data_IF_801952564391
#
_entry.id   IF_801952564391
#
_cell.length_a   1.000
_cell.length_b   1.000
_cell.length_c   1.000
_cell.angle_alpha   90.00
_cell.angle_beta   90.00
_cell.angle_gamma   90.00
#
_symmetry.space_group_name_H-M   'P 1'
#
loop_
_entity.id
_entity.type
_entity.pdbx_description
1 polymer ?
#
# COMPACT_ATOMS: atom_id res chain seq x y z
N UNK A 1 0.31 -60.89 -49.36
CA UNK A 1 -0.56 -59.53 -49.41
C UNK A 1 -0.46 -59.20 -48.24
N UNK A 2 0.07 -58.32 -47.61
CA UNK A 2 0.48 -57.25 -46.58
C UNK A 2 -0.52 -56.21 -46.54
N UNK A 3 -1.44 -56.24 -45.74
CA UNK A 3 -2.51 -55.06 -45.35
C UNK A 3 -2.12 -53.86 -44.31
N UNK A 4 -1.60 -52.99 -45.04
CA UNK A 4 -1.29 -51.69 -44.64
C UNK A 4 -2.38 -50.68 -43.81
N UNK A 5 -2.47 -50.65 -42.63
CA UNK A 5 -3.71 -49.79 -41.71
C UNK A 5 -3.36 -48.68 -41.45
N UNK A 6 -3.21 -47.74 -42.27
CA UNK A 6 -3.05 -46.09 -42.02
C UNK A 6 -3.90 -45.60 -40.62
N UNK A 7 -3.49 -45.53 -39.54
CA UNK A 7 -4.21 -45.25 -38.69
C UNK A 7 -4.21 -43.52 -38.27
N UNK A 8 -5.21 -42.86 -39.03
CA UNK A 8 -5.30 -41.38 -39.00
C UNK A 8 -5.64 -40.93 -37.48
N UNK A 9 -4.80 -40.44 -37.01
CA UNK A 9 -4.78 -39.95 -35.78
C UNK A 9 -5.24 -38.28 -36.21
N UNK A 10 -6.71 -38.18 -35.98
CA UNK A 10 -6.86 -36.65 -35.80
C UNK A 10 -6.54 -35.77 -34.48
N UNK A 11 -5.45 -35.14 -34.33
CA UNK A 11 -4.93 -34.11 -33.29
C UNK A 11 -6.46 -33.14 -33.46
N UNK A 12 -7.08 -33.54 -32.48
CA UNK A 12 -8.04 -32.25 -31.50
C UNK A 12 -7.17 -31.68 -30.97
N UNK A 13 -7.01 -30.60 -31.18
CA UNK A 13 -6.72 -28.92 -30.59
C UNK A 13 -7.47 -28.54 -29.92
N UNK A 14 -7.58 -29.19 -28.17
CA UNK A 14 -8.25 -28.77 -27.26
C UNK A 14 -7.53 -27.23 -26.98
N UNK A 15 -8.04 -26.50 -27.31
CA UNK A 15 -7.99 -24.86 -27.07
C UNK A 15 -8.41 -24.69 -25.78
N UNK A 16 -7.87 -24.29 -24.57
CA UNK A 16 -8.52 -23.98 -23.52
C UNK A 16 -8.51 -22.58 -23.20
N UNK A 17 -9.74 -21.81 -23.73
CA UNK A 17 -10.06 -20.39 -23.35
C UNK A 17 -10.35 -20.22 -21.81
N UNK A 18 -9.23 -19.29 -21.39
CA UNK A 18 -8.97 -18.66 -20.22
C UNK A 18 -10.11 -17.34 -20.01
N UNK A 19 -10.99 -17.08 -19.61
CA UNK A 19 -11.98 -15.95 -19.38
C UNK A 19 -12.24 -15.82 -17.94
N UNK A 20 -11.97 -14.32 -17.39
CA UNK A 20 -12.58 -14.08 -16.15
C UNK A 20 -13.67 -13.09 -16.30
N UNK A 21 -14.82 -13.89 -15.69
CA UNK A 21 -15.81 -12.74 -15.23
C UNK A 21 -15.75 -12.06 -14.13
N UNK A 22 -16.02 -10.58 -14.34
CA UNK A 22 -16.07 -9.68 -13.10
C UNK A 22 -17.81 -8.93 -12.87
N UNK A 23 -18.14 -8.97 -11.50
CA UNK A 23 -19.32 -8.10 -11.21
C UNK A 23 -18.68 -7.36 -9.92
N UNK A 24 -19.64 -5.81 -10.63
CA UNK A 24 -19.72 -4.77 -9.84
C UNK A 24 -20.45 -4.92 -8.78
N UNK A 25 -20.71 -4.85 -7.17
CA UNK A 25 -21.96 -4.79 -6.02
C UNK A 25 -21.73 -3.64 -5.91
N UNK A 26 -22.60 -3.22 -5.35
CA UNK A 26 -22.51 -1.73 -4.22
C UNK A 26 -22.87 -2.35 -3.06
N UNK A 27 -22.08 -1.15 -2.25
CA UNK A 27 -21.79 -1.39 -0.83
C UNK A 27 -23.66 -1.57 -0.13
N UNK A 28 -23.37 -2.12 1.09
CA UNK A 28 -24.75 -2.40 2.08
C UNK A 28 -26.10 -3.00 1.28
N UNK A 29 -25.47 -3.70 0.02
CA UNK A 29 -26.86 -4.57 -0.35
C UNK A 29 -27.44 -5.25 0.38
N UNK A 30 -28.66 -5.29 0.27
CA UNK A 30 -29.70 -6.49 1.59
C UNK A 30 -29.15 -8.02 1.01
N UNK A 31 -29.04 -8.61 2.15
CA UNK A 31 -28.91 -10.40 2.24
C UNK A 31 -29.88 -11.13 1.21
N UNK A 32 -29.58 -11.82 0.54
CA UNK A 32 -30.82 -12.05 -0.92
C UNK A 32 -30.34 -11.51 -2.16
N UNK A 33 -29.85 -10.25 -2.45
CA UNK A 33 -29.80 -9.58 -3.44
C UNK A 33 -28.60 -10.32 -4.25
N UNK A 34 -29.29 -10.27 -5.85
CA UNK A 34 -28.85 -11.02 -6.71
C UNK A 34 -27.48 -9.69 -7.03
N UNK A 35 -26.40 -10.87 -7.38
CA UNK A 35 -25.22 -10.15 -7.98
C UNK A 35 -24.62 -10.07 -9.35
N UNK A 36 -25.21 -11.87 -9.71
CA UNK A 36 -25.16 -11.92 -11.32
C UNK A 36 -25.63 -13.72 -11.36
N UNK A 37 -25.76 -13.76 -12.98
CA UNK A 37 -26.19 -14.83 -13.50
C UNK A 37 -24.79 -16.04 -13.72
N UNK A 38 -24.44 -16.75 -13.10
CA UNK A 38 -23.07 -17.50 -13.09
C UNK A 38 -23.26 -18.79 -14.28
N UNK A 39 -24.49 -19.19 -13.91
CA UNK A 39 -25.06 -20.15 -14.99
C UNK A 39 -24.46 -19.76 -16.08
N UNK A 40 -25.25 -18.84 -16.28
CA UNK A 40 -25.85 -18.35 -17.71
C UNK A 40 -24.16 -17.71 -18.50
N UNK A 41 -23.20 -16.60 -17.74
CA UNK A 41 -22.40 -16.33 -18.08
C UNK A 41 -21.21 -17.38 -18.49
N UNK A 42 -21.30 -18.50 -17.55
CA UNK A 42 -20.31 -19.85 -17.85
C UNK A 42 -20.74 -20.67 -18.52
N UNK A 43 -21.92 -20.13 -19.54
CA UNK A 43 -22.74 -21.37 -20.76
C UNK A 43 -23.33 -22.69 -20.18
N UNK A 44 -23.09 -22.54 -18.73
CA UNK A 44 -23.23 -23.89 -18.02
C UNK A 44 -24.69 -24.26 -17.08
N UNK A 45 -25.45 -24.69 -17.58
CA UNK A 45 -26.76 -25.51 -17.02
C UNK A 45 -26.72 -25.78 -15.99
N UNK A 46 -28.03 -25.46 -14.79
CA UNK A 46 -27.79 -25.31 -13.46
C UNK A 46 -27.82 -26.80 -12.61
N UNK A 47 -28.39 -28.15 -13.88
CA UNK A 47 -28.22 -29.57 -13.24
C UNK A 47 -26.90 -29.56 -13.23
N UNK A 48 -25.64 -28.95 -14.47
CA UNK A 48 -24.09 -29.64 -13.94
C UNK A 48 -23.59 -28.71 -12.78
N UNK A 49 -24.32 -27.49 -12.39
CA UNK A 49 -23.73 -26.62 -10.97
C UNK A 49 -23.96 -27.79 -9.70
N UNK A 50 -25.26 -28.66 -10.39
CA UNK A 50 -25.66 -29.44 -8.87
C UNK A 50 -24.90 -30.90 -8.87
N UNK A 51 -24.65 -31.66 -10.41
CA UNK A 51 -24.22 -32.57 -10.57
C UNK A 51 -23.15 -32.84 -9.98
N UNK A 52 -22.29 -31.53 -10.48
CA UNK A 52 -20.63 -31.52 -9.74
C UNK A 52 -20.25 -30.88 -8.45
N UNK A 53 -21.41 -30.70 -8.08
CA UNK A 53 -20.93 -30.32 -6.58
C UNK A 53 -20.51 -28.63 -6.75
N UNK A 54 -20.81 -27.83 -7.25
CA UNK A 54 -20.42 -25.90 -7.59
C UNK A 54 -20.20 -25.61 -6.51
N UNK A 55 -19.24 -25.15 -6.11
CA UNK A 55 -18.90 -24.46 -4.41
C UNK A 55 -18.11 -23.12 -5.01
N UNK A 56 -18.32 -22.16 -4.35
CA UNK A 56 -17.45 -20.83 -4.07
C UNK A 56 -16.69 -20.68 -3.40
N UNK A 57 -15.47 -20.59 -3.23
CA UNK A 57 -14.59 -20.00 -2.31
C UNK A 57 -14.17 -18.72 -2.30
N UNK A 58 -13.40 -18.62 -1.02
CA UNK A 58 -13.31 -17.34 -0.81
C UNK A 58 -12.01 -17.60 -0.18
N UNK A 59 -10.83 -16.57 -0.50
CA UNK A 59 -9.67 -16.39 0.22
C UNK A 59 -9.87 -15.98 1.76
N UNK A 60 -10.40 -15.41 1.95
CA UNK A 60 -10.93 -14.94 2.82
C UNK A 60 -11.87 -16.01 3.97
N UNK A 61 -11.81 -16.25 5.51
CA UNK A 61 -12.66 -16.87 6.37
C UNK A 61 -13.95 -15.96 6.47
N UNK A 62 -14.34 -14.94 5.93
CA UNK A 62 -16.08 -13.89 6.49
C UNK A 62 -16.63 -14.86 4.33
N UNK A 63 -17.67 -14.92 4.28
CA UNK A 63 -18.38 -15.47 2.85
C UNK A 63 -19.64 -14.61 2.54
N UNK A 64 -19.44 -13.47 1.71
CA UNK A 64 -20.46 -12.86 1.95
C UNK A 64 -21.15 -13.04 0.48
N UNK A 65 -20.72 -13.69 -0.22
CA UNK A 65 -21.25 -14.52 -1.38
C UNK A 65 -21.83 -15.52 -1.24
N UNK A 66 -22.97 -16.23 -1.91
CA UNK A 66 -23.58 -17.56 -2.16
C UNK A 66 -23.62 -18.03 -3.58
N UNK A 67 -23.65 -19.21 -3.85
CA UNK A 67 -23.81 -19.36 -5.17
C UNK A 67 -25.48 -20.41 -5.04
N UNK A 68 -26.48 -19.71 -5.19
CA UNK A 68 -28.46 -20.64 -5.44
C UNK A 68 -27.87 -21.60 -6.51
N UNK A 69 -27.68 -22.78 -6.35
CA UNK A 69 -27.17 -24.01 -7.44
C UNK A 69 -28.79 -24.07 -8.02
N UNK A 70 -29.71 -23.70 -7.58
CA UNK A 70 -31.43 -23.86 -8.25
C UNK A 70 -31.30 -23.22 -9.95
N UNK A 71 -30.85 -22.00 -8.97
CA UNK A 71 -31.39 -20.85 -9.75
C UNK A 71 -29.92 -20.14 -11.10
N UNK A 72 -28.91 -20.60 -10.12
CA UNK A 72 -27.57 -20.50 -11.09
C UNK A 72 -27.09 -19.21 -11.19
N UNK A 73 -27.42 -18.49 -9.85
CA UNK A 73 -27.26 -16.93 -9.43
C UNK A 73 -26.18 -17.17 -8.48
N UNK A 74 -25.55 -15.60 -8.27
CA UNK A 74 -24.46 -15.32 -7.01
C UNK A 74 -26.01 -14.21 -6.34
N UNK A 75 -25.53 -14.59 -4.74
CA UNK A 75 -26.57 -13.76 -3.74
C UNK A 75 -25.48 -13.29 -2.98
N UNK A 76 -26.05 -12.09 -2.44
CA UNK A 76 -25.47 -11.74 -1.05
C UNK A 76 -25.92 -12.07 -0.04
N UNK A 77 -24.56 -13.10 0.94
CA UNK A 77 -24.96 -13.95 1.85
C UNK A 77 -25.30 -13.28 3.09
N UNK A 78 -23.56 -12.31 3.18
CA UNK A 78 -23.39 -11.21 4.32
C UNK A 78 -23.56 -9.97 3.98
N UNK A 79 -23.99 -8.93 4.84
CA UNK A 79 -24.04 -7.27 4.11
C UNK A 79 -22.46 -6.95 4.43
N UNK A 80 -22.01 -6.42 2.94
CA UNK A 80 -20.96 -5.86 2.74
C UNK A 80 -20.54 -4.49 3.25
N UNK A 81 -19.41 -4.27 3.81
CA UNK A 81 -19.19 -2.99 4.55
C UNK A 81 -18.13 -2.61 4.06
N UNK A 82 -17.70 -1.72 3.23
CA UNK A 82 -16.81 -1.76 2.52
C UNK A 82 -15.42 -1.15 3.12
N UNK A 83 -15.64 -0.12 4.67
CA UNK A 83 -14.97 0.64 5.53
C UNK A 83 -14.38 -0.72 5.97
N UNK A 84 -14.78 -1.27 6.62
CA UNK A 84 -14.96 -3.12 7.38
C UNK A 84 -13.83 -3.51 6.24
N UNK A 85 -14.07 -4.26 4.88
CA UNK A 85 -13.18 -4.97 4.20
C UNK A 85 -12.54 -3.77 3.56
N UNK A 86 -12.13 -2.77 2.72
CA UNK A 86 -10.63 -2.19 3.00
C UNK A 86 -10.15 -2.12 3.98
N UNK A 87 -10.36 -1.97 5.20
CA UNK A 87 -9.66 -1.88 6.47
C UNK A 87 -8.79 -3.04 7.02
N UNK A 88 -9.42 -4.40 6.60
CA UNK A 88 -8.57 -5.48 6.37
C UNK A 88 -8.19 -6.46 5.24
N UNK A 89 -8.07 -5.53 3.62
CA UNK A 89 -7.64 -5.35 2.53
C UNK A 89 -6.65 -4.68 2.30
N UNK A 90 -5.94 -3.39 3.49
CA UNK A 90 -5.27 -2.90 3.44
C UNK A 90 -4.00 -4.20 4.02
N UNK A 91 -2.75 -4.14 3.32
CA UNK A 91 -1.55 -4.90 3.53
C UNK A 91 -1.43 -4.60 5.12
N UNK A 92 -2.08 -5.63 5.72
CA UNK A 92 -0.78 -5.60 7.21
C UNK A 92 0.51 -6.43 7.26
N UNK A 93 1.26 -6.12 6.18
CA UNK A 93 2.29 -6.50 5.26
C UNK A 93 2.60 -4.64 5.51
N UNK A 94 4.26 -4.53 6.26
CA UNK A 94 4.97 -3.66 6.12
C UNK A 94 5.59 -3.65 4.97
N UNK A 95 5.24 -3.27 4.04
CA UNK A 95 6.24 -3.56 2.55
C UNK A 95 6.51 -2.07 1.95
N UNK A 96 5.89 -1.38 2.42
CA UNK A 96 6.40 0.25 2.05
C UNK A 96 7.42 1.03 2.81
N UNK A 97 8.62 1.28 2.86
CA UNK A 97 9.55 2.25 3.78
C UNK A 97 9.08 3.75 2.87
N UNK A 98 9.50 3.97 4.36
CA UNK A 98 9.07 6.07 4.08
C UNK A 98 9.93 6.64 3.36
N UNK A 99 9.65 7.33 2.49
CA UNK A 99 10.57 7.76 0.83
C UNK A 99 10.84 9.42 1.30
N UNK A 100 11.51 9.90 0.68
CA UNK A 100 11.28 11.44 0.85
C UNK A 100 11.95 11.80 -0.71
N UNK A 101 11.66 13.02 -1.14
CA UNK A 101 11.13 13.32 -2.67
C UNK A 101 12.35 13.48 -3.24
N UNK A 102 13.73 13.71 -2.29
CA UNK A 102 14.98 13.60 -2.59
C UNK A 102 16.03 12.98 -1.64
N UNK A 103 16.95 12.34 -2.19
CA UNK A 103 17.62 11.64 -1.04
C UNK A 103 18.77 12.76 -0.74
N UNK A 104 19.01 13.94 -0.79
CA UNK A 104 19.49 14.96 -0.47
C UNK A 104 19.05 16.39 -0.54
N UNK A 105 18.90 17.30 0.14
CA UNK A 105 18.34 18.60 0.26
C UNK A 105 19.46 19.56 1.30
N UNK A 106 19.57 20.67 0.20
CA UNK A 106 20.47 21.62 0.63
C UNK A 106 20.09 23.07 1.29
N UNK A 107 20.71 23.22 2.39
CA UNK A 107 20.24 24.39 2.97
C UNK A 107 21.63 25.08 3.15
N UNK A 108 21.04 26.68 2.97
CA UNK A 108 22.03 27.67 2.71
C UNK A 108 21.64 28.65 4.29
N UNK A 109 22.46 28.43 5.04
CA UNK A 109 21.44 29.47 6.58
C UNK A 109 23.00 30.63 6.61
N UNK A 110 22.51 31.69 7.41
CA UNK A 110 23.53 32.60 7.38
C UNK A 110 24.37 32.39 8.38
N UNK A 111 25.69 32.53 8.69
CA UNK A 111 26.06 32.32 10.21
C UNK A 111 25.26 33.25 11.49
N UNK A 112 24.93 34.35 10.91
CA UNK A 112 24.38 35.11 11.67
C UNK A 112 22.82 34.96 12.30
N UNK A 113 22.42 33.66 11.84
CA UNK A 113 21.46 32.80 12.11
C UNK A 113 21.52 33.00 14.01
N UNK A 114 20.45 33.55 14.44
CA UNK A 114 19.84 33.31 15.71
C UNK A 114 19.70 31.56 16.20
N UNK A 115 20.23 31.59 17.34
CA UNK A 115 19.95 30.41 18.41
C UNK A 115 18.76 30.39 18.27
N UNK A 116 18.13 29.25 18.04
CA UNK A 116 16.42 29.16 18.14
C UNK A 116 15.70 29.51 16.78
N UNK A 117 16.69 29.75 15.82
CA UNK A 117 16.02 29.72 14.47
C UNK A 117 15.51 28.00 14.14
N UNK A 118 14.40 28.66 13.28
CA UNK A 118 13.52 26.95 12.75
C UNK A 118 13.69 26.83 11.33
N UNK A 119 13.99 25.92 10.87
CA UNK A 119 14.31 25.25 9.51
C UNK A 119 13.27 24.42 9.19
N UNK A 120 12.22 24.41 8.29
CA UNK A 120 11.04 23.19 8.11
C UNK A 120 11.60 22.67 7.05
N UNK A 121 11.76 21.22 7.79
CA UNK A 121 11.86 19.92 6.70
C UNK A 121 10.74 19.46 5.83
N UNK A 122 11.25 18.85 4.68
CA UNK A 122 10.33 17.75 3.82
C UNK A 122 9.32 16.69 4.66
N UNK A 123 8.42 16.72 4.86
CA UNK A 123 8.46 15.06 5.58
C UNK A 123 7.99 14.08 4.71
N UNK A 124 9.22 12.85 4.96
CA UNK A 124 8.78 11.40 4.43
C UNK A 124 7.14 10.95 3.61
N UNK A 125 7.33 10.35 2.96
CA UNK A 125 5.82 9.76 2.64
C UNK A 125 5.92 8.53 2.56
N UNK A 126 4.76 7.61 3.40
CA UNK A 126 4.57 6.35 3.10
C UNK A 126 3.76 6.25 2.76
N UNK A 127 3.40 4.95 2.42
CA UNK A 127 1.94 4.95 1.53
C UNK A 127 1.92 3.44 2.52
N UNK A 128 2.30 3.19 3.55
CA UNK A 128 1.28 2.29 4.12
C UNK A 128 0.38 3.11 5.58
N UNK A 129 -0.56 2.82 5.98
CA UNK A 129 -1.73 3.34 6.90
C UNK A 129 -1.75 2.18 8.05
N UNK A 130 -2.27 3.40 8.78
CA UNK A 130 -1.84 3.10 10.52
C UNK A 130 -0.93 3.35 10.97
N UNK A 131 -0.55 2.05 12.03
CA UNK A 131 0.87 2.00 12.67
C UNK A 131 2.28 1.70 11.69
N UNK A 132 1.70 0.97 10.57
CA UNK A 132 2.81 0.70 9.70
C UNK A 132 3.17 1.74 8.83
N UNK A 133 2.29 3.01 8.60
CA UNK A 133 2.86 4.09 8.18
C UNK A 133 4.08 5.01 8.99
N UNK A 134 4.70 5.46 8.59
CA UNK A 134 5.64 6.98 9.17
C UNK A 134 5.06 7.07 10.58
N UNK A 135 5.75 6.95 11.62
CA UNK A 135 5.74 7.51 12.70
C UNK A 135 7.18 8.28 13.68
N UNK A 136 7.91 8.55 12.73
CA UNK A 136 8.59 9.35 14.07
C UNK A 136 10.38 9.34 12.82
N UNK A 137 11.07 10.36 13.41
CA UNK A 137 12.12 11.24 12.91
C UNK A 137 13.21 11.18 13.77
N UNK A 138 14.26 10.94 13.36
CA UNK A 138 15.89 11.46 13.96
C UNK A 138 16.63 11.76 13.07
N UNK A 139 17.49 12.85 13.99
CA UNK A 139 18.46 13.72 12.95
C UNK A 139 19.84 13.29 13.71
N UNK A 140 21.23 13.35 12.99
CA UNK A 140 22.28 13.14 13.44
C UNK A 140 23.57 13.90 12.76
N UNK A 141 24.14 14.18 13.02
CA UNK A 141 24.10 14.62 14.44
C UNK A 141 23.51 15.82 14.99
N UNK A 142 23.98 15.74 16.51
CA UNK A 142 23.01 16.87 17.38
C UNK A 142 23.41 17.70 17.56
N UNK A 143 24.71 18.10 17.07
CA UNK A 143 25.57 19.13 17.82
C UNK A 143 25.40 20.52 17.79
N UNK A 144 24.58 21.03 16.29
CA UNK A 144 24.51 22.19 16.14
C UNK A 144 22.84 22.61 16.03
N UNK A 145 22.03 21.43 15.71
CA UNK A 145 20.95 21.64 15.37
C UNK A 145 20.11 19.98 16.30
N UNK A 146 18.19 20.91 16.81
CA UNK A 146 17.75 19.18 17.59
C UNK A 146 16.36 19.45 16.67
N UNK A 147 16.11 18.19 16.13
CA UNK A 147 14.72 17.87 15.54
C UNK A 147 13.68 18.15 16.49
N UNK A 148 12.57 18.67 15.98
CA UNK A 148 11.58 19.33 17.05
C UNK A 148 10.59 18.93 15.78
N UNK A 149 9.30 18.42 16.26
CA UNK A 149 8.00 17.93 15.72
C UNK A 149 6.87 18.43 16.63
N UNK A 150 5.92 18.70 15.69
CA UNK A 150 5.06 20.29 16.23
C UNK A 150 3.70 19.00 15.37
N UNK A 151 2.64 18.64 16.01
CA UNK A 151 1.65 18.43 15.69
C UNK A 151 0.45 19.13 14.89
N UNK A 152 -0.11 19.26 14.10
CA UNK A 152 -1.01 20.15 13.46
C UNK A 152 -2.31 19.82 13.76
N UNK A 153 -3.27 21.05 13.61
CA UNK A 153 -4.55 20.97 13.46
C UNK A 153 -5.65 19.60 13.11
N UNK A 154 -4.47 19.60 11.17
CA UNK A 154 -5.02 19.02 10.44
C UNK A 154 -4.60 17.41 10.53
N UNK A 155 -3.97 17.17 12.05
CA UNK A 155 -3.76 15.46 11.98
C UNK A 155 -2.00 15.86 11.16
N UNK A 156 -1.60 16.46 10.69
CA UNK A 156 -0.25 16.61 9.90
C UNK A 156 1.04 17.15 10.99
N UNK A 157 2.01 16.54 10.52
CA UNK A 157 3.27 16.33 11.30
C UNK A 157 4.18 17.44 10.65
N UNK A 158 4.34 18.71 11.43
CA UNK A 158 5.73 19.59 11.08
C UNK A 158 6.88 18.69 11.84
N UNK A 159 8.06 18.89 10.87
CA UNK A 159 8.91 18.47 11.21
C UNK A 159 10.08 19.74 10.84
N UNK A 160 10.61 20.39 12.02
CA UNK A 160 11.19 21.58 12.33
C UNK A 160 13.01 21.22 12.33
N UNK A 161 14.09 21.61 12.05
CA UNK A 161 15.17 21.50 12.36
C UNK A 161 15.38 23.27 13.52
N UNK A 162 15.74 22.87 14.79
CA UNK A 162 16.38 24.15 15.46
C UNK A 162 17.59 24.40 15.93
N UNK A 163 18.14 25.60 15.16
CA UNK A 163 19.71 26.05 15.67
C UNK A 163 19.73 25.82 17.10
N UNK A 164 20.62 25.41 17.32
CA UNK A 164 20.71 25.01 18.91
C UNK A 164 22.37 25.81 19.51
N UNK A 165 23.29 26.06 18.29
CA UNK A 165 24.71 26.63 18.30
C UNK A 165 24.82 27.42 17.53
N UNK A 166 25.79 28.47 17.69
CA UNK A 166 25.86 29.61 16.58
C UNK A 166 26.67 28.68 15.42
N UNK A 167 26.74 29.27 14.26
CA UNK A 167 27.35 28.93 13.12
C UNK A 167 28.33 29.64 12.84
N UNK A 168 29.42 29.31 12.30
CA UNK A 168 30.82 29.63 12.17
C UNK A 168 31.63 29.41 10.61
N UNK A 169 31.07 30.06 9.57
CA UNK A 169 31.68 29.55 8.46
C UNK A 169 33.32 29.41 8.26
N UNK A 170 34.10 30.31 9.11
CA UNK A 170 35.41 29.90 9.64
C UNK A 170 36.03 28.34 10.09
N UNK A 171 35.17 28.40 11.17
CA UNK A 171 35.00 26.75 12.01
C UNK A 171 34.95 25.92 10.91
N UNK A 172 33.66 25.80 10.45
CA UNK A 172 33.28 24.75 9.74
C UNK A 172 31.84 25.51 8.47
N UNK A 173 32.51 25.41 7.51
CA UNK A 173 31.82 26.09 6.22
C UNK A 173 30.49 25.31 5.83
N UNK A 174 30.88 23.58 6.18
CA UNK A 174 29.90 22.86 5.97
C UNK A 174 29.73 22.08 6.76
N UNK A 175 28.06 21.63 7.02
CA UNK A 175 27.50 20.44 8.15
C UNK A 175 26.95 19.56 7.33
N UNK A 176 27.14 18.24 7.95
CA UNK A 176 26.28 16.97 7.01
C UNK A 176 25.39 16.80 7.98
N UNK A 177 24.34 16.13 8.11
CA UNK A 177 23.51 15.91 8.77
C UNK A 177 22.53 14.63 8.00
N UNK A 178 22.00 13.55 8.58
CA UNK A 178 21.36 12.80 8.24
C UNK A 178 20.26 12.70 9.14
N UNK A 179 18.91 12.47 8.26
CA UNK A 179 17.60 12.71 8.86
C UNK A 179 16.97 11.12 8.30
N UNK A 180 16.49 10.85 9.23
CA UNK A 180 16.33 9.26 9.13
C UNK A 180 14.59 9.35 9.62
N UNK A 181 14.09 8.57 8.72
CA UNK A 181 12.53 8.72 8.87
C UNK A 181 11.95 6.92 9.04
N UNK A 182 11.40 6.62 10.26
CA UNK A 182 11.04 5.37 10.47
C UNK A 182 9.53 5.50 10.29
N UNK A 183 9.14 4.26 10.05
CA UNK A 183 7.30 3.15 9.94
C UNK A 183 7.41 2.64 11.70
N UNK A 184 6.28 2.46 11.62
CA UNK A 184 5.77 1.92 12.66
C UNK A 184 5.89 0.30 12.58
N UNK A 185 5.88 -0.32 11.60
CA UNK A 185 5.91 -1.90 10.89
C UNK A 185 6.68 -2.89 11.62
N UNK A 186 6.32 -3.73 11.94
CA UNK A 186 7.13 -5.23 11.85
C UNK A 186 7.52 -5.89 10.38
N UNK A 187 8.67 -6.11 10.00
CA UNK A 187 9.63 -5.77 10.35
C UNK A 187 9.83 -3.94 10.21
N UNK A 188 10.16 -3.33 10.99
CA UNK A 188 10.51 -1.64 11.20
C UNK A 188 11.32 -1.67 9.65
N UNK A 189 10.90 -0.51 8.90
CA UNK A 189 11.54 -0.02 7.82
C UNK A 189 12.39 1.25 7.93
N UNK A 190 13.31 1.68 7.47
CA UNK A 190 13.15 3.42 7.98
C UNK A 190 14.57 3.73 6.23
N UNK A 191 14.35 4.98 5.58
CA UNK A 191 15.02 5.59 4.85
C UNK A 191 15.30 6.98 5.57
N UNK A 192 16.61 7.24 5.10
CA UNK A 192 17.85 8.51 5.33
C UNK A 192 17.60 9.53 4.08
N UNK A 193 17.82 10.91 4.25
CA UNK A 193 18.09 11.98 3.93
C UNK A 193 19.46 12.58 4.03
N UNK A 194 19.85 13.10 3.30
CA UNK A 194 21.15 13.71 3.77
C UNK A 194 20.87 15.00 3.50
N UNK A 195 21.11 16.24 4.93
CA UNK A 195 21.20 17.39 4.60
C UNK A 195 22.05 17.77 4.59
N UNK A 196 22.43 18.88 3.51
CA UNK A 196 23.87 19.40 3.38
C UNK A 196 23.50 21.19 3.78
N UNK A 197 24.33 21.39 4.64
CA UNK A 197 24.10 22.79 5.39
C UNK A 197 25.53 23.57 4.71
N UNK A 198 25.40 24.80 4.01
CA UNK A 198 26.37 25.79 3.70
C UNK A 198 26.59 26.97 4.66
N UNK A 199 26.93 27.49 5.24
CA UNK A 199 26.91 28.64 5.82
C UNK A 199 27.30 30.15 4.89
N UNK A 200 26.29 30.63 4.54
CA UNK A 200 25.52 31.88 3.86
C UNK A 200 26.09 32.79 4.52
N UNK A 201 27.45 33.89 3.27
CA UNK A 201 27.86 35.30 3.96
C UNK A 201 26.44 36.02 4.60
#
# INVERSE_FOLDING_TARGET
MRRQVTFFTSLLFISASFGQINYSIDEEMRVGSLVGNIAEDLGIGVERLKSRSARVYFGDSKQYIELNKDRGVLLIKERIDREALCAQSVPYINDNEPSFESISKRFEISELAIIGSKFVLEKAIDADIGTNGLQSYSLSPTNNFQLKLESQANGDKKVEMILQKALDREQQEKLSLLLTAFDGGQPLLCLWQNLIWVSGS
#
